data_IF_198608083740
#
_entry.id   IF_198608083740
#
_cell.length_a   1.000
_cell.length_b   1.000
_cell.length_c   1.000
_cell.angle_alpha   90.00
_cell.angle_beta   90.00
_cell.angle_gamma   90.00
#
_symmetry.space_group_name_H-M   'P 1'
#
loop_
_entity.id
_entity.type
_entity.pdbx_description
1 polymer ?
#
# COMPACT_ATOMS: atom_id res chain seq x y z
N UNK A 1 15.33 -58.32 1.28
CA UNK A 1 15.47 -57.05 0.73
C UNK A 1 14.51 -56.24 1.01
N UNK A 2 14.32 -55.06 1.58
CA UNK A 2 13.41 -54.40 1.69
C UNK A 2 13.30 -53.37 0.80
N UNK A 3 11.95 -52.65 0.29
CA UNK A 3 12.09 -51.72 -0.40
C UNK A 3 12.23 -50.33 0.08
N UNK A 4 13.18 -49.43 -0.06
CA UNK A 4 13.71 -48.11 0.25
C UNK A 4 12.33 -47.31 -0.01
N UNK A 5 11.55 -46.14 0.76
CA UNK A 5 10.81 -45.79 0.32
C UNK A 5 11.40 -44.23 -0.82
N UNK A 6 10.66 -43.99 -1.51
CA UNK A 6 11.66 -43.02 -3.15
C UNK A 6 10.69 -42.03 -1.96
N UNK A 7 11.82 -41.25 -1.57
CA UNK A 7 11.41 -40.13 -1.32
C UNK A 7 10.58 -39.05 -2.20
N UNK A 8 9.77 -38.67 -1.73
CA UNK A 8 8.31 -37.16 -2.37
C UNK A 8 9.59 -36.71 -2.86
N UNK A 9 10.01 -36.34 -4.50
CA UNK A 9 10.57 -34.95 -4.76
C UNK A 9 10.06 -34.04 -4.61
N UNK A 10 10.31 -33.26 -4.23
CA UNK A 10 9.36 -31.56 -3.73
C UNK A 10 10.04 -31.09 -5.03
N UNK A 11 9.34 -30.78 -5.79
CA UNK A 11 8.86 -29.85 -7.55
C UNK A 11 9.02 -28.26 -6.44
N UNK A 12 10.74 -27.77 -6.32
CA UNK A 12 10.65 -26.62 -5.61
C UNK A 12 10.46 -25.84 -6.74
N UNK A 13 8.88 -24.96 -6.67
CA UNK A 13 8.49 -24.43 -7.90
C UNK A 13 9.52 -23.22 -7.89
N UNK A 14 10.21 -22.64 -9.23
CA UNK A 14 11.01 -22.16 -9.51
C UNK A 14 10.40 -20.48 -9.22
N UNK A 15 10.94 -19.58 -8.53
CA UNK A 15 10.28 -18.26 -8.71
C UNK A 15 11.28 -17.55 -9.76
N UNK A 16 10.92 -16.80 -10.63
CA UNK A 16 11.98 -16.38 -11.53
C UNK A 16 12.57 -14.94 -11.07
N UNK A 17 13.29 -14.25 -11.36
CA UNK A 17 13.61 -13.08 -10.25
C UNK A 17 12.69 -11.88 -10.91
N UNK A 18 12.41 -11.17 -10.03
CA UNK A 18 11.60 -9.90 -10.12
C UNK A 18 12.08 -9.01 -11.83
N UNK A 19 11.62 -8.29 -12.04
CA UNK A 19 11.63 -7.76 -13.28
C UNK A 19 12.22 -6.32 -12.77
N UNK A 20 13.69 -6.17 -12.82
CA UNK A 20 14.52 -5.12 -12.23
C UNK A 20 13.86 -3.48 -12.30
N UNK A 21 12.93 -2.90 -14.04
CA UNK A 21 12.79 -1.70 -14.29
C UNK A 21 11.25 -1.63 -13.87
N UNK A 22 10.48 -2.53 -12.98
CA UNK A 22 9.38 -1.98 -12.81
C UNK A 22 9.48 -1.37 -11.93
N UNK A 23 10.09 -1.29 -10.91
CA UNK A 23 9.84 -0.29 -9.46
C UNK A 23 10.75 0.91 -9.35
N UNK A 24 11.85 1.02 -10.17
CA UNK A 24 12.01 2.67 -10.47
C UNK A 24 11.29 3.04 -11.52
N UNK A 25 11.04 2.65 -12.60
CA UNK A 25 9.90 2.79 -13.83
C UNK A 25 9.08 3.33 -13.02
N UNK A 26 8.13 2.55 -12.15
CA UNK A 26 6.81 3.21 -11.60
C UNK A 26 7.15 4.49 -10.71
N UNK A 27 7.85 4.50 -9.95
CA UNK A 27 8.67 5.89 -8.96
C UNK A 27 8.98 7.11 -9.76
N UNK A 28 9.80 6.81 -11.08
CA UNK A 28 9.98 7.49 -11.86
C UNK A 28 8.97 8.32 -12.55
N UNK A 29 7.65 7.63 -13.12
CA UNK A 29 6.04 7.99 -13.61
C UNK A 29 5.75 9.07 -12.34
N UNK A 30 5.41 8.38 -11.05
CA UNK A 30 5.07 8.53 -10.19
C UNK A 30 5.87 10.50 -9.51
N UNK A 31 6.96 10.59 -9.40
CA UNK A 31 7.52 11.48 -9.15
C UNK A 31 8.01 12.49 -10.24
N UNK A 32 7.88 12.01 -11.36
CA UNK A 32 7.47 13.08 -12.64
C UNK A 32 6.03 13.42 -12.71
N UNK A 33 5.10 12.79 -12.50
CA UNK A 33 4.03 13.77 -12.33
C UNK A 33 3.68 14.57 -11.14
N UNK A 34 4.09 14.47 -10.00
CA UNK A 34 4.07 15.02 -9.07
C UNK A 34 5.22 16.71 -8.81
N UNK A 35 6.44 16.54 -10.15
CA UNK A 35 6.69 17.37 -9.96
C UNK A 35 6.43 18.09 -11.32
N UNK A 36 5.74 17.52 -12.77
CA UNK A 36 4.78 18.31 -13.55
C UNK A 36 3.77 18.85 -12.95
N UNK A 37 3.09 18.57 -12.30
CA UNK A 37 1.84 19.13 -10.94
C UNK A 37 2.23 20.11 -10.41
N UNK A 38 3.13 20.30 -9.57
CA UNK A 38 3.95 21.69 -8.90
C UNK A 38 4.71 22.63 -9.88
N UNK A 39 5.34 22.38 -11.84
CA UNK A 39 5.33 23.12 -12.39
C UNK A 39 4.07 24.28 -12.65
N UNK A 40 3.35 22.73 -13.56
CA UNK A 40 1.70 23.59 -13.70
C UNK A 40 1.11 24.73 -12.55
N UNK A 41 1.35 24.05 -11.58
CA UNK A 41 1.01 25.38 -10.73
C UNK A 41 1.63 26.43 -9.77
N UNK A 42 2.80 26.87 -10.48
CA UNK A 42 3.25 27.50 -10.19
C UNK A 42 3.00 29.10 -10.21
N UNK A 43 3.15 29.82 -9.56
CA UNK A 43 4.24 30.01 -8.14
C UNK A 43 3.63 29.45 -7.42
N UNK A 44 2.61 28.96 -7.06
CA UNK A 44 2.01 28.27 -5.77
C UNK A 44 1.70 26.87 -6.19
N UNK A 45 3.25 26.60 -6.44
CA UNK A 45 3.01 24.87 -6.60
C UNK A 45 2.50 23.86 -5.13
N UNK A 46 2.41 24.71 -3.86
CA UNK A 46 1.52 23.96 -2.89
C UNK A 46 0.84 23.55 -3.23
N UNK A 47 -0.82 24.04 -3.88
CA UNK A 47 -1.89 23.70 -4.36
C UNK A 47 -1.90 22.39 -4.89
N UNK A 48 -0.95 21.65 -5.61
CA UNK A 48 -0.65 20.45 -6.24
C UNK A 48 -0.43 19.65 -4.71
N UNK A 49 -0.68 19.98 -3.67
CA UNK A 49 -0.16 18.98 -2.53
C UNK A 49 -1.47 19.14 -1.54
N UNK A 50 -1.69 20.07 -1.03
CA UNK A 50 -2.81 20.43 -0.02
C UNK A 50 -3.73 20.69 -0.05
N UNK A 51 -4.49 19.64 -0.67
CA UNK A 51 -6.02 19.97 -0.54
C UNK A 51 -6.80 18.53 -1.42
N UNK A 52 -7.60 17.82 -0.49
CA UNK A 52 -8.45 16.41 -1.11
C UNK A 52 -9.01 16.60 -2.48
N UNK A 53 -9.12 18.01 -3.70
CA UNK A 53 -8.83 17.89 -4.99
C UNK A 53 -7.52 17.94 -5.61
N UNK A 54 -6.45 18.08 -5.17
CA UNK A 54 -4.97 18.09 -5.57
C UNK A 54 -5.00 17.27 -6.55
N UNK A 55 -4.07 17.45 -7.54
CA UNK A 55 -3.36 16.34 -8.44
C UNK A 55 -2.81 15.05 -7.33
N UNK A 56 -2.16 15.74 -6.47
CA UNK A 56 -1.72 13.94 -5.32
C UNK A 56 -2.45 13.53 -4.79
N UNK A 57 -4.01 13.64 -4.36
CA UNK A 57 -4.77 13.56 -3.84
C UNK A 57 -5.29 12.34 -4.38
N UNK A 58 -5.76 13.12 -6.12
CA UNK A 58 -5.96 12.30 -7.26
C UNK A 58 -4.96 11.03 -7.88
N UNK A 59 -3.98 11.18 -7.56
CA UNK A 59 -3.40 10.36 -7.96
C UNK A 59 -2.96 9.13 -6.49
N UNK A 60 -3.07 9.39 -5.88
CA UNK A 60 -3.30 8.67 -4.40
C UNK A 60 -4.45 7.74 -4.43
N UNK A 61 -5.42 8.22 -4.79
CA UNK A 61 -6.99 7.64 -4.76
C UNK A 61 -7.00 6.41 -6.06
N UNK A 62 -6.20 6.81 -7.09
CA UNK A 62 -5.75 5.97 -8.27
C UNK A 62 -4.82 5.43 -8.40
N UNK A 63 -3.39 5.51 -7.15
CA UNK A 63 -2.77 4.20 -7.06
C UNK A 63 -3.53 3.07 -5.74
N UNK A 64 -4.57 3.77 -4.69
CA UNK A 64 -4.75 2.75 -4.37
C UNK A 64 -5.94 1.65 -4.94
N UNK A 65 -6.82 2.34 -6.12
CA UNK A 65 -7.73 1.80 -6.56
C UNK A 65 -6.54 0.28 -7.31
N UNK A 66 -5.73 1.07 -7.86
CA UNK A 66 -4.84 0.24 -8.41
C UNK A 66 -3.92 -0.61 -7.74
N UNK A 67 -3.41 -0.55 -6.47
CA UNK A 67 -2.77 -1.48 -5.72
C UNK A 67 -4.37 -2.35 -5.25
N UNK A 68 -6.13 -2.01 -5.13
CA UNK A 68 -7.01 -3.11 -5.04
C UNK A 68 -6.99 -3.94 -6.50
N UNK A 69 -6.90 -4.03 -7.42
CA UNK A 69 -6.96 -4.29 -8.77
C UNK A 69 -5.78 -5.86 -8.76
N UNK A 70 -4.60 -4.61 -8.27
CA UNK A 70 -3.07 -5.99 -8.81
C UNK A 70 -3.62 -6.59 -7.44
N UNK A 71 -3.95 -6.51 -6.21
CA UNK A 71 -4.10 -7.74 -4.76
C UNK A 71 -5.54 -8.98 -5.74
N UNK A 72 -6.35 -8.18 -6.25
CA UNK A 72 -6.95 -9.01 -6.92
C UNK A 72 -6.94 -9.80 -8.11
N UNK A 73 -6.12 -9.73 -8.74
CA UNK A 73 -5.24 -10.06 -9.93
C UNK A 73 -3.69 -11.28 -9.13
N UNK A 74 -3.37 -10.71 -8.38
CA UNK A 74 -2.60 -11.63 -7.94
C UNK A 74 -3.04 -12.69 -6.95
N UNK A 75 -4.56 -12.65 -6.15
CA UNK A 75 -5.43 -13.44 -5.60
C UNK A 75 -5.99 -14.11 -6.48
N UNK A 76 -6.45 -14.06 -8.20
CA UNK A 76 -7.01 -14.49 -9.26
C UNK A 76 -6.10 -16.10 -10.01
N UNK A 77 -4.37 -14.97 -9.73
CA UNK A 77 -4.12 -16.14 -10.26
C UNK A 77 -2.99 -16.83 -9.50
N UNK A 78 -3.68 -16.97 -8.00
CA UNK A 78 -2.60 -17.97 -7.09
C UNK A 78 -1.05 -17.40 -6.75
N UNK A 79 -0.93 -16.06 -7.03
CA UNK A 79 0.40 -15.65 -6.65
C UNK A 79 0.50 -15.07 -5.00
N UNK A 80 -0.55 -14.72 -4.28
CA UNK A 80 -0.95 -14.77 -3.16
C UNK A 80 -1.95 -15.83 -2.32
N UNK A 81 -1.81 -16.16 -0.89
CA UNK A 81 -2.50 -16.92 -0.51
C UNK A 81 -4.12 -16.25 -0.35
N UNK A 82 -5.08 -17.33 -0.72
CA UNK A 82 -6.48 -16.07 -0.99
C UNK A 82 -6.86 -15.73 -0.06
N UNK A 83 -6.90 -15.39 1.32
CA UNK A 83 -7.43 -15.20 2.41
C UNK A 83 -6.74 -13.55 2.52
N UNK A 84 -5.05 -13.58 2.02
CA UNK A 84 -4.67 -12.12 2.44
C UNK A 84 -4.69 -11.43 0.85
N UNK A 85 -4.30 -12.33 -0.35
CA UNK A 85 -5.48 -11.43 -1.22
C UNK A 85 -6.57 -10.63 -1.23
N UNK A 86 -7.63 -11.48 -0.47
CA UNK A 86 -8.78 -10.78 -0.60
C UNK A 86 -9.29 -9.79 0.34
N UNK A 87 -8.10 -9.88 1.49
CA UNK A 87 -8.00 -8.80 2.55
C UNK A 87 -7.58 -7.74 2.18
N UNK A 88 -6.29 -7.55 1.07
CA UNK A 88 -5.31 -7.12 0.76
C UNK A 88 -6.42 -5.83 -0.42
N UNK A 89 -7.51 -7.42 -1.14
CA UNK A 89 -8.04 -6.04 -2.17
C UNK A 89 -9.12 -5.18 -1.59
N UNK A 90 -9.77 -5.90 -0.21
CA UNK A 90 -10.68 -5.08 0.37
C UNK A 90 -10.58 -3.70 1.32
N UNK A 91 -9.06 -4.07 1.14
CA UNK A 91 -8.60 -2.90 2.62
C UNK A 91 -8.14 -1.49 1.47
N UNK A 92 -7.44 -2.01 0.47
CA UNK A 92 -7.04 -0.73 -0.69
C UNK A 92 -8.38 -0.57 -1.52
N UNK A 93 -9.20 -1.34 -1.62
CA UNK A 93 -10.51 -0.93 -2.03
C UNK A 93 -10.92 0.43 -1.18
N UNK A 94 -11.48 0.06 0.17
CA UNK A 94 -11.85 0.58 1.43
C UNK A 94 -10.88 1.94 1.43
N UNK A 95 -9.83 1.61 1.80
CA UNK A 95 -8.51 3.11 1.59
C UNK A 95 -8.83 3.74 0.25
N UNK A 96 -8.87 3.49 -0.79
CA UNK A 96 -8.94 4.35 -1.96
C UNK A 96 -11.01 5.21 -2.37
N UNK A 97 -11.32 4.51 -1.45
CA UNK A 97 -12.81 5.29 -1.22
C UNK A 97 -13.01 6.32 0.10
N UNK A 98 -12.51 5.38 1.35
CA UNK A 98 -12.03 6.58 2.14
C UNK A 98 -11.07 7.66 1.79
N UNK A 99 -10.24 8.00 0.63
CA UNK A 99 -9.35 8.71 0.49
C UNK A 99 -10.69 9.64 -0.68
N UNK A 100 -11.19 9.05 -1.60
CA UNK A 100 -11.92 9.83 -2.27
C UNK A 100 -13.26 10.19 -1.54
N UNK A 101 -13.75 10.02 -0.48
CA UNK A 101 -14.91 10.71 0.26
C UNK A 101 -14.78 10.71 1.32
N UNK A 102 -13.82 10.91 2.32
CA UNK A 102 -13.20 11.18 3.64
C UNK A 102 -14.04 10.59 4.81
N UNK A 103 -14.05 9.24 4.55
CA UNK A 103 -14.99 8.72 5.45
C UNK A 103 -14.64 8.50 6.80
N UNK A 104 -13.15 8.46 6.83
CA UNK A 104 -12.82 8.51 8.30
C UNK A 104 -12.78 9.94 9.09
N UNK A 105 -12.69 10.81 8.41
CA UNK A 105 -12.89 12.44 8.78
C UNK A 105 -14.31 12.54 8.61
N UNK A 106 -15.37 12.36 8.25
CA UNK A 106 -16.89 12.18 8.33
C UNK A 106 -16.72 11.70 9.63
N UNK A 107 -16.35 10.40 9.33
CA UNK A 107 -16.56 9.88 11.38
C UNK A 107 -16.05 10.76 12.27
N UNK A 108 -14.54 11.41 12.32
CA UNK A 108 -14.03 11.52 13.27
C UNK A 108 -14.67 12.73 13.79
N UNK A 109 -15.55 14.25 12.70
CA UNK A 109 -15.60 15.40 12.77
C UNK A 109 -17.37 15.09 13.33
N UNK A 110 -17.81 14.17 12.39
CA UNK A 110 -19.62 13.96 12.57
C UNK A 110 -19.88 13.29 13.27
N UNK A 111 -19.29 12.30 13.52
CA UNK A 111 -20.04 10.70 14.55
C UNK A 111 -20.54 11.81 15.74
N UNK A 112 -20.63 12.56 16.18
CA UNK A 112 -22.13 13.12 17.25
C UNK A 112 -22.91 13.58 17.07
N UNK A 113 -23.12 13.64 15.50
CA UNK A 113 -24.55 14.08 15.21
C UNK A 113 -25.03 12.79 15.40
N UNK A 114 -24.84 11.32 14.86
CA UNK A 114 -25.62 10.57 14.67
C UNK A 114 -25.56 9.77 15.95
N UNK A 115 -24.42 9.48 16.89
CA UNK A 115 -24.43 8.69 17.59
C UNK A 115 -23.50 8.84 18.92
N UNK A 116 -24.23 9.04 19.98
CA UNK A 116 -23.65 9.33 21.48
C UNK A 116 -22.73 8.81 22.17
N UNK A 117 -22.19 7.46 21.84
CA UNK A 117 -20.40 7.12 22.13
C UNK A 117 -19.81 7.48 21.29
N UNK A 118 -19.80 8.49 20.60
CA UNK A 118 -18.64 9.36 19.89
C UNK A 118 -18.52 10.66 20.96
N UNK A 119 -18.53 10.57 22.04
CA UNK A 119 -18.40 11.61 22.95
C UNK A 119 -17.22 10.99 23.65
N UNK A 120 -17.00 9.68 23.71
CA UNK A 120 -15.34 9.23 24.02
C UNK A 120 -14.27 9.05 22.60
N UNK A 121 -13.25 9.74 22.77
CA UNK A 121 -12.56 9.90 21.85
C UNK A 121 -12.15 8.90 21.70
N UNK A 122 -11.52 8.02 21.56
CA UNK A 122 -11.30 6.19 21.35
C UNK A 122 -12.43 6.34 20.29
N UNK A 123 -13.96 5.89 20.27
CA UNK A 123 -14.77 5.68 19.25
C UNK A 123 -14.41 7.24 18.07
N UNK A 124 -14.73 8.33 18.40
CA UNK A 124 -14.11 9.09 17.36
C UNK A 124 -13.07 8.37 16.49
N UNK A 125 -11.72 8.12 17.26
CA UNK A 125 -10.13 7.53 16.73
C UNK A 125 -10.48 6.26 16.16
N UNK A 126 -11.76 5.26 16.86
CA UNK A 126 -11.35 3.87 16.01
C UNK A 126 -11.32 3.94 14.51
N UNK A 127 -11.40 4.27 13.71
CA UNK A 127 -11.10 3.77 12.49
C UNK A 127 -9.88 4.31 11.98
N UNK A 128 -9.22 5.01 12.70
CA UNK A 128 -7.77 5.38 12.23
C UNK A 128 -7.23 4.03 12.92
N UNK A 129 -7.26 4.12 13.91
CA UNK A 129 -6.79 2.77 15.02
C UNK A 129 -6.68 1.44 14.49
N UNK A 130 -8.14 1.11 13.61
CA UNK A 130 -8.67 -0.20 12.67
C UNK A 130 -7.55 -0.22 11.70
N UNK A 131 -7.23 1.26 10.56
CA UNK A 131 -6.58 0.94 10.30
C UNK A 131 -5.12 1.03 10.20
N UNK A 132 -4.62 1.53 11.43
CA UNK A 132 -2.80 1.22 11.80
C UNK A 132 -2.90 -0.51 12.20
N UNK A 133 -3.66 -1.00 13.25
CA UNK A 133 -3.75 -2.51 13.41
C UNK A 133 -3.68 -3.41 12.33
N UNK A 134 -4.81 -3.31 11.68
CA UNK A 134 -5.07 -3.76 10.08
C UNK A 134 -3.90 -3.81 9.21
N UNK A 135 -3.58 -2.28 9.23
CA UNK A 135 -2.13 -2.26 8.20
C UNK A 135 -0.62 -3.18 9.16
N UNK A 136 -0.33 -3.03 10.24
CA UNK A 136 0.51 -4.05 10.28
C UNK A 136 0.43 -5.01 10.46
N UNK A 137 -0.86 -5.59 10.77
CA UNK A 137 -1.17 -7.14 10.60
C UNK A 137 -1.03 -8.04 9.38
N UNK A 138 -1.33 -6.61 8.03
CA UNK A 138 -1.56 -7.08 6.62
C UNK A 138 0.05 -7.00 6.45
N UNK A 139 0.52 -6.17 7.02
CA UNK A 139 2.42 -5.70 6.42
C UNK A 139 3.32 -7.36 6.95
N UNK A 140 3.13 -7.56 8.50
CA UNK A 140 3.70 -8.65 8.58
C UNK A 140 3.11 -10.15 7.63
N UNK A 141 1.80 -10.12 7.52
CA UNK A 141 1.72 -11.22 6.99
C UNK A 141 1.92 -11.32 5.26
N UNK A 142 2.12 -10.22 4.64
CA UNK A 142 2.47 -9.51 3.39
C UNK A 142 3.90 -9.86 3.45
N UNK A 143 4.51 -9.53 4.49
CA UNK A 143 5.90 -9.36 4.42
C UNK A 143 6.62 -11.54 4.27
N UNK A 144 5.25 -12.14 4.63
CA UNK A 144 6.21 -13.71 4.90
C UNK A 144 5.67 -14.18 3.55
N UNK A 145 4.64 -13.74 2.88
CA UNK A 145 4.05 -13.88 1.51
C UNK A 145 4.77 -13.67 0.55
N UNK A 146 5.86 -12.93 0.32
CA UNK A 146 6.95 -11.95 -0.09
C UNK A 146 7.87 -13.20 -0.58
N UNK A 147 8.02 -13.57 -1.91
CA UNK A 147 9.41 -14.32 -2.45
C UNK A 147 10.84 -14.01 -2.01
N UNK A 148 10.81 -12.00 -3.21
CA UNK A 148 12.10 -11.91 -2.93
C UNK A 148 12.65 -10.81 -2.16
N UNK A 149 13.89 -10.91 -1.40
CA UNK A 149 14.10 -9.98 -0.31
C UNK A 149 14.47 -8.55 -0.87
N UNK A 150 14.39 -8.68 -2.21
CA UNK A 150 14.06 -6.69 -3.06
C UNK A 150 13.16 -6.61 -3.17
N UNK A 151 11.71 -7.27 -3.16
CA UNK A 151 10.67 -6.66 -3.07
C UNK A 151 10.01 -6.69 -1.61
N UNK A 152 10.29 -7.45 -0.88
CA UNK A 152 10.18 -6.56 0.69
C UNK A 152 10.76 -5.44 1.36
N UNK A 153 11.64 -5.55 0.62
CA UNK A 153 12.68 -4.30 0.52
C UNK A 153 11.74 -3.14 0.12
N UNK A 154 11.44 -2.94 -0.75
CA UNK A 154 9.98 -2.09 -1.29
C UNK A 154 9.09 -1.50 -0.65
N UNK A 155 8.49 -2.91 -0.04
CA UNK A 155 7.17 -3.00 0.89
C UNK A 155 8.04 -2.37 2.21
N UNK A 156 8.87 -2.84 2.49
CA UNK A 156 9.40 -1.80 3.90
C UNK A 156 10.01 -0.47 4.34
N UNK A 157 10.28 -0.09 2.63
CA UNK A 157 10.82 1.49 2.28
C UNK A 157 9.04 1.91 2.05
N UNK A 158 7.74 1.60 1.14
CA UNK A 158 6.76 2.15 1.45
C UNK A 158 5.75 1.98 2.46
N UNK A 159 6.21 1.26 3.83
CA UNK A 159 5.76 1.32 5.10
C UNK A 159 6.68 2.96 6.04
N UNK A 160 8.14 3.12 5.90
CA UNK A 160 8.76 3.64 6.33
C UNK A 160 8.48 5.24 5.77
N UNK A 161 8.13 5.59 4.53
CA UNK A 161 7.49 6.81 3.91
C UNK A 161 6.12 6.76 4.73
N UNK A 162 4.86 6.00 4.82
CA UNK A 162 3.83 6.43 5.03
C UNK A 162 4.09 6.42 6.46
N UNK A 163 4.75 6.03 7.11
CA UNK A 163 4.93 6.20 9.08
C UNK A 163 5.66 7.44 8.96
N UNK A 164 6.23 7.91 8.15
CA UNK A 164 6.53 9.16 8.23
C UNK A 164 6.00 10.42 7.47
N UNK A 165 4.62 10.07 6.85
CA UNK A 165 3.58 10.85 6.65
C UNK A 165 2.43 11.02 7.57
N UNK A 166 2.20 10.05 7.84
CA UNK A 166 1.20 10.01 9.47
C UNK A 166 2.26 10.52 10.79
N UNK A 167 3.34 10.62 10.42
CA UNK A 167 4.48 11.32 11.44
C UNK A 167 4.11 12.85 11.14
N UNK A 168 3.93 13.17 10.14
CA UNK A 168 3.84 14.44 9.85
C UNK A 168 2.76 15.19 10.02
N UNK A 169 1.59 14.92 9.76
CA UNK A 169 0.39 14.89 9.68
C UNK A 169 -0.10 15.13 11.48
N UNK A 170 0.42 13.81 12.37
CA UNK A 170 0.06 13.78 13.73
C UNK A 170 0.82 14.74 14.70
N UNK A 171 1.74 15.56 13.67
CA UNK A 171 3.10 16.39 14.58
C UNK A 171 2.06 17.42 15.12
N UNK A 172 0.98 18.13 14.84
CA UNK A 172 0.31 19.05 15.29
C UNK A 172 -0.50 19.06 16.88
N UNK A 173 -0.75 17.39 16.55
CA UNK A 173 -1.74 17.02 17.53
C UNK A 173 -0.38 16.75 19.31
N UNK A 174 0.66 15.98 18.54
CA UNK A 174 1.60 15.86 19.66
C UNK A 174 2.64 16.95 20.26
N UNK A 175 2.69 17.93 18.93
CA UNK A 175 2.99 19.08 19.63
C UNK A 175 2.76 20.31 19.86
N UNK A 176 1.08 20.55 20.45
CA UNK A 176 0.70 21.23 19.90
C UNK A 176 1.13 23.05 20.68
N UNK A 177 2.06 23.52 21.12
CA UNK A 177 2.98 24.77 21.20
C UNK A 177 4.23 24.91 20.82
N UNK A 178 4.70 23.76 19.57
CA UNK A 178 5.73 23.84 19.38
C UNK A 178 5.62 23.53 17.47
N UNK A 179 5.61 24.67 16.86
CA UNK A 179 5.23 25.41 15.86
C UNK A 179 6.94 24.74 15.22
N UNK A 180 7.47 24.22 15.22
CA UNK A 180 8.74 24.03 14.64
C UNK A 180 9.05 22.69 13.28
N UNK A 181 7.66 21.99 13.32
CA UNK A 181 7.59 21.09 11.74
C UNK A 181 7.69 22.41 10.14
N UNK A 182 8.95 21.74 9.90
CA UNK A 182 8.93 22.85 8.30
C UNK A 182 7.82 23.02 7.76
N UNK A 183 7.42 24.19 6.91
CA UNK A 183 6.17 24.11 6.18
C UNK A 183 6.55 23.29 4.76
N UNK A 184 7.15 23.29 4.59
CA UNK A 184 7.42 22.32 3.32
C UNK A 184 7.43 20.80 3.59
N UNK A 185 7.39 20.73 4.52
CA UNK A 185 6.94 18.69 4.95
C UNK A 185 5.27 18.73 5.37
N UNK A 186 4.84 19.78 6.03
CA UNK A 186 3.59 19.30 6.14
C UNK A 186 2.82 19.53 4.60
N UNK A 187 3.64 20.26 3.77
CA UNK A 187 2.79 20.71 2.74
C UNK A 187 3.65 19.44 1.41
N UNK A 188 4.33 18.53 2.23
CA UNK A 188 4.60 17.64 0.87
C UNK A 188 3.89 15.88 1.81
N UNK A 189 3.24 15.86 2.64
CA UNK A 189 2.48 14.77 3.34
C UNK A 189 1.84 13.97 3.01
N UNK A 190 0.93 14.68 1.61
CA UNK A 190 0.31 14.02 0.63
C UNK A 190 1.38 13.66 -0.82
N UNK A 191 2.33 14.14 -0.88
CA UNK A 191 3.51 13.56 -2.00
C UNK A 191 4.01 12.39 -1.46
N UNK A 192 4.08 12.15 0.17
CA UNK A 192 5.00 11.10 0.58
C UNK A 192 3.79 9.75 0.58
N UNK A 193 2.64 10.19 0.73
CA UNK A 193 1.30 8.90 0.87
C UNK A 193 1.75 8.45 -0.65
N UNK A 194 1.51 9.36 -1.64
CA UNK A 194 1.65 8.74 -2.64
C UNK A 194 2.53 7.94 -3.03
N UNK A 195 4.14 8.53 -2.98
CA UNK A 195 5.17 7.70 -2.60
C UNK A 195 5.01 6.41 -2.33
N UNK A 196 4.59 6.81 -0.56
CA UNK A 196 4.65 5.44 0.04
C UNK A 196 3.88 4.55 -0.95
N UNK A 197 2.37 4.31 -1.43
CA UNK A 197 1.54 3.70 -1.83
C UNK A 197 2.06 3.02 -2.93
N UNK A 198 3.12 4.20 -3.86
CA UNK A 198 3.66 3.87 -5.07
C UNK A 198 4.96 2.40 -4.82
N UNK A 199 5.87 2.39 -3.80
CA UNK A 199 6.37 1.61 -3.24
C UNK A 199 6.07 0.80 -2.63
N UNK A 200 4.56 0.28 -1.98
CA UNK A 200 4.16 -1.18 -1.73
C UNK A 200 3.21 -1.40 -3.19
N UNK A 201 3.11 -0.91 -4.25
CA UNK A 201 2.84 -1.14 -5.67
C UNK A 201 3.55 -1.70 -6.14
N UNK A 202 4.74 -0.99 -6.32
CA UNK A 202 6.02 -1.56 -7.00
C UNK A 202 6.37 -3.19 -6.48
N UNK A 203 6.33 -2.98 -4.99
CA UNK A 203 6.46 -4.38 -4.67
C UNK A 203 5.31 -5.87 -4.73
N UNK A 204 4.31 -5.34 -4.79
CA UNK A 204 2.99 -6.06 -5.99
C UNK A 204 3.39 -6.94 -6.85
N UNK A 205 3.52 -5.84 -7.89
CA UNK A 205 3.75 -6.06 -9.38
C UNK A 205 4.91 -6.90 -9.34
N UNK A 206 6.12 -6.72 -8.33
CA UNK A 206 7.26 -7.71 -9.09
C UNK A 206 6.68 -9.23 -7.54
N UNK A 207 5.81 -9.23 -7.05
CA UNK A 207 5.55 -10.78 -6.75
C UNK A 207 5.67 -11.94 -8.31
N UNK A 208 6.41 -12.33 -8.56
CA UNK A 208 5.94 -13.69 -9.53
C UNK A 208 5.00 -14.46 -9.37
N UNK A 209 3.99 -14.44 -10.35
CA UNK A 209 2.95 -15.73 -10.77
C UNK A 209 3.61 -17.10 -10.25
N UNK A 210 2.75 -18.02 -9.82
CA UNK A 210 3.19 -19.07 -9.59
C UNK A 210 3.14 -20.18 -10.46
N UNK A 211 4.23 -20.29 -11.46
CA UNK A 211 4.05 -20.93 -12.44
C UNK A 211 3.83 -22.68 -12.11
N UNK A 212 3.10 -23.64 -12.32
CA UNK A 212 3.18 -24.70 -12.46
C UNK A 212 4.62 -25.24 -13.01
N UNK A 213 5.55 -26.24 -12.59
CA UNK A 213 6.13 -26.81 -13.55
C UNK A 213 5.06 -27.85 -15.07
N UNK A 214 5.86 -27.51 -15.97
CA UNK A 214 5.09 -28.54 -16.86
C UNK A 214 5.00 -29.77 -16.57
N UNK A 215 4.20 -30.44 -16.47
CA UNK A 215 3.63 -31.73 -16.13
C UNK A 215 4.56 -32.50 -17.18
N UNK A 216 5.49 -33.58 -16.56
CA UNK A 216 6.30 -34.36 -17.53
C UNK A 216 4.99 -35.50 -18.23
N UNK A 217 4.65 -35.12 -18.72
CA UNK A 217 3.41 -36.20 -19.30
C UNK A 217 4.71 -36.96 -19.93
N UNK A 218 4.48 -38.53 -18.98
CA UNK A 218 4.74 -39.59 -19.69
C UNK A 218 4.27 -39.74 -21.47
N UNK A 219 5.51 -39.65 -22.14
CA UNK A 219 5.66 -39.78 -23.61
C UNK A 219 5.91 -42.03 -23.26
N UNK A 220 4.31 -42.54 -22.99
CA UNK A 220 4.22 -43.54 -23.14
C UNK A 220 4.26 -44.37 -24.37
N UNK A 221 4.86 -44.97 -24.54
CA UNK A 221 5.20 -46.01 -26.44
C UNK A 221 4.01 -46.04 -26.80
#
# INVERSE_FOLDING_TARGET
MSPRPIAPHTSQAFSPAPHPWVAPALLGAVLAFLLLSAWLFAPGWERAFRSDTSPASWLSSALLLTLCITAMRLTAERCLPWRLGVCLTLAFGALALDEQFMLHELWKFRCHEWLDACRWGVVREAPMLAVAVVGVATLAWLHGALSHRSTRGWLWAGFAVGLLAIGVDQWPNVQPHGAWLPELLATLEEAMEVVAEALVLAALLRQPGIRPLPSRRKQTS
#
